data_IF_457606284216
#
_entry.id   IF_457606284216
#
_cell.length_a   1.000
_cell.length_b   1.000
_cell.length_c   1.000
_cell.angle_alpha   90.00
_cell.angle_beta   90.00
_cell.angle_gamma   90.00
#
_symmetry.space_group_name_H-M   'P 1'
#
loop_
_entity.id
_entity.type
_entity.pdbx_description
1 polymer ?
#
# COMPACT_ATOMS: atom_id res chain seq x y z
N UNK A 1 9.57 -24.43 -13.34
CA UNK A 1 9.30 -23.05 -11.89
C UNK A 1 8.25 -23.91 -11.06
N UNK A 2 8.57 -23.23 -9.66
CA UNK A 2 7.80 -23.60 -8.12
C UNK A 2 7.17 -22.70 -7.90
N UNK A 3 6.22 -22.24 -8.23
CA UNK A 3 5.28 -20.80 -8.17
C UNK A 3 4.57 -21.25 -6.80
N UNK A 4 4.08 -22.29 -6.10
CA UNK A 4 3.70 -22.60 -5.49
C UNK A 4 4.91 -21.89 -4.27
N UNK A 5 6.05 -22.53 -4.37
CA UNK A 5 7.13 -22.39 -3.46
C UNK A 5 7.11 -20.62 -3.34
N UNK A 6 7.74 -20.28 -4.82
CA UNK A 6 7.93 -18.34 -4.90
C UNK A 6 6.64 -18.07 -4.22
N UNK A 7 5.29 -18.15 -4.12
CA UNK A 7 4.56 -17.40 -3.47
C UNK A 7 4.38 -17.49 -1.91
N UNK A 8 4.45 -19.01 -1.74
CA UNK A 8 5.16 -19.24 -0.32
C UNK A 8 5.53 -18.80 0.59
N UNK A 9 7.10 -18.51 -0.25
CA UNK A 9 8.27 -18.11 0.29
C UNK A 9 7.92 -16.34 0.64
N UNK A 10 7.53 -15.53 -0.57
CA UNK A 10 6.94 -14.47 -0.46
C UNK A 10 5.80 -14.09 0.55
N UNK A 11 5.35 -14.69 0.71
CA UNK A 11 4.31 -14.75 1.77
C UNK A 11 5.18 -14.66 3.41
N UNK A 12 6.12 -15.65 3.52
CA UNK A 12 6.88 -15.65 4.33
C UNK A 12 7.59 -14.40 4.78
N UNK A 13 8.11 -13.98 3.91
CA UNK A 13 9.02 -12.88 4.01
C UNK A 13 7.92 -11.47 4.44
N UNK A 14 6.91 -11.00 3.70
CA UNK A 14 6.18 -10.16 4.44
C UNK A 14 5.59 -10.47 5.90
N UNK A 15 5.32 -11.98 6.22
CA UNK A 15 4.67 -11.98 7.70
C UNK A 15 5.85 -11.79 8.43
N UNK A 16 7.41 -12.42 8.09
CA UNK A 16 8.62 -12.11 8.97
C UNK A 16 8.75 -10.89 9.01
N UNK A 17 8.13 -9.56 8.16
CA UNK A 17 8.71 -8.37 8.39
C UNK A 17 8.12 -7.71 9.61
N UNK A 18 6.50 -7.99 9.71
CA UNK A 18 6.07 -7.80 10.48
C UNK A 18 6.35 -8.16 12.62
N UNK A 19 6.20 -10.00 11.79
CA UNK A 19 6.31 -10.81 13.21
C UNK A 19 7.75 -10.62 13.84
N UNK A 20 9.19 -9.91 13.08
CA UNK A 20 10.17 -9.89 13.30
C UNK A 20 10.53 -8.22 14.18
N UNK A 21 9.48 -7.59 13.41
CA UNK A 21 9.25 -5.94 14.12
C UNK A 21 8.61 -6.05 15.33
N UNK A 22 7.55 -7.23 15.95
CA UNK A 22 7.09 -6.74 16.96
C UNK A 22 7.58 -7.64 18.11
N UNK A 23 8.69 -8.41 17.62
CA UNK A 23 8.82 -9.31 18.27
C UNK A 23 10.37 -8.97 18.75
N UNK A 24 11.01 -7.64 18.14
CA UNK A 24 12.23 -7.41 18.55
C UNK A 24 13.33 -8.22 17.89
N UNK A 25 13.23 -9.16 16.63
CA UNK A 25 14.20 -9.82 16.44
C UNK A 25 15.38 -9.13 15.02
N UNK A 26 15.61 -8.04 15.21
CA UNK A 26 16.42 -7.20 14.36
C UNK A 26 17.93 -7.52 13.52
N UNK A 27 18.20 -8.63 13.59
CA UNK A 27 18.86 -8.93 13.23
C UNK A 27 18.47 -9.86 11.69
N UNK A 28 17.32 -10.43 12.74
CA UNK A 28 16.72 -11.24 11.12
C UNK A 28 15.89 -10.68 10.51
N UNK A 29 15.59 -9.41 10.58
CA UNK A 29 14.73 -8.24 9.81
C UNK A 29 15.94 -7.89 8.53
N UNK A 30 17.09 -7.62 9.06
CA UNK A 30 18.34 -7.70 8.49
C UNK A 30 18.57 -8.35 7.07
N UNK A 31 18.99 -9.86 7.92
CA UNK A 31 19.95 -10.91 7.16
C UNK A 31 18.00 -11.52 6.32
N UNK A 32 16.90 -11.70 6.48
CA UNK A 32 15.44 -12.49 6.00
C UNK A 32 14.62 -12.06 5.57
N UNK A 33 14.80 -10.89 5.59
CA UNK A 33 13.79 -9.83 5.30
C UNK A 33 14.01 -8.70 3.98
N UNK A 34 14.91 -7.78 4.13
CA UNK A 34 15.01 -6.84 3.12
C UNK A 34 16.60 -7.29 2.87
N UNK A 35 16.60 -6.72 1.78
CA UNK A 35 17.53 -6.44 0.90
C UNK A 35 18.71 -5.18 1.60
N UNK A 36 20.53 -6.17 1.59
CA UNK A 36 21.55 -5.61 2.71
C UNK A 36 21.52 -3.64 1.96
N UNK A 37 21.21 -3.87 0.74
CA UNK A 37 21.73 -2.10 0.00
C UNK A 37 20.62 -2.04 -1.27
N UNK A 38 20.32 -0.74 -1.37
CA UNK A 38 19.58 -0.12 -2.21
C UNK A 38 17.87 -0.24 -2.18
N UNK A 39 17.89 -0.58 -0.56
CA UNK A 39 16.27 -0.57 0.15
C UNK A 39 15.77 0.76 -0.06
N UNK A 40 14.72 0.68 -0.65
CA UNK A 40 13.68 2.07 -1.10
C UNK A 40 12.58 1.94 0.21
N UNK A 41 12.90 3.12 1.01
CA UNK A 41 11.40 3.12 2.12
C UNK A 41 10.95 4.70 1.50
N UNK A 42 9.34 3.87 1.25
CA UNK A 42 8.42 5.30 1.27
C UNK A 42 7.42 5.64 1.35
N UNK A 43 7.10 6.23 2.41
CA UNK A 43 6.63 7.11 3.43
C UNK A 43 5.72 8.11 3.23
N UNK A 44 6.47 8.46 1.80
CA UNK A 44 5.87 10.02 1.06
C UNK A 44 4.66 9.81 1.40
N UNK A 45 3.88 9.45 0.71
CA UNK A 45 2.26 9.11 1.17
C UNK A 45 1.54 9.53 2.69
N UNK A 46 2.51 8.75 3.55
CA UNK A 46 1.90 8.50 5.02
C UNK A 46 2.31 9.52 5.61
N UNK A 47 3.99 10.26 5.87
CA UNK A 47 4.55 11.48 6.45
C UNK A 47 4.84 12.38 5.89
N UNK A 48 4.90 12.99 4.54
CA UNK A 48 4.91 13.64 3.80
C UNK A 48 6.97 13.50 3.45
N UNK A 49 7.33 12.41 3.72
CA UNK A 49 9.06 12.74 3.59
C UNK A 49 9.33 11.96 1.88
N UNK A 50 10.26 12.34 1.27
CA UNK A 50 10.40 11.74 -0.08
C UNK A 50 11.16 10.48 0.32
N UNK A 51 10.99 9.48 -0.58
CA UNK A 51 11.13 8.08 -0.49
C UNK A 51 13.15 8.00 -0.71
N UNK A 52 13.07 7.43 0.30
CA UNK A 52 15.05 7.64 0.33
C UNK A 52 15.29 5.57 0.05
N UNK A 53 16.22 6.22 -0.48
CA UNK A 53 17.33 4.87 -0.92
C UNK A 53 18.67 4.73 0.59
N UNK A 54 18.03 3.55 0.76
CA UNK A 54 19.05 3.49 1.99
C UNK A 54 19.56 1.49 2.67
N UNK A 55 19.93 1.11 3.72
CA UNK A 55 20.52 -0.26 3.47
C UNK A 55 19.42 -0.64 4.56
N UNK A 56 19.19 -2.05 4.54
CA UNK A 56 18.84 -2.35 6.24
C UNK A 56 19.35 -2.28 7.27
N UNK A 57 20.07 -2.32 7.26
CA UNK A 57 20.66 -1.83 9.00
C UNK A 57 20.64 -0.62 9.23
N UNK A 58 20.47 0.56 8.31
CA UNK A 58 20.38 1.59 8.40
C UNK A 58 18.57 1.72 9.09
N UNK A 59 17.76 1.24 7.73
CA UNK A 59 16.53 1.29 8.09
C UNK A 59 15.76 0.46 9.70
N UNK A 60 16.62 -0.91 9.84
CA UNK A 60 16.31 -1.38 10.88
C UNK A 60 16.98 -1.00 12.47
N UNK A 61 17.83 0.06 12.46
CA UNK A 61 18.45 0.67 13.26
C UNK A 61 17.40 1.77 13.67
N UNK A 62 16.84 2.66 13.06
CA UNK A 62 16.00 3.53 12.82
C UNK A 62 14.61 3.19 13.46
N UNK A 63 14.08 2.20 13.26
CA UNK A 63 12.99 1.33 13.88
C UNK A 63 13.16 0.59 15.06
N UNK A 64 14.43 0.41 15.43
CA UNK A 64 14.54 -0.06 16.77
C UNK A 64 14.77 1.25 17.47
N UNK A 65 15.37 2.20 17.00
CA UNK A 65 15.71 3.64 18.21
C UNK A 65 13.94 4.53 18.15
N UNK A 66 12.92 3.59 17.35
CA UNK A 66 11.48 4.50 17.75
C UNK A 66 10.82 3.04 18.39
N UNK A 67 11.21 1.74 18.62
CA UNK A 67 10.47 0.85 19.24
C UNK A 67 11.24 0.58 20.51
N UNK A 68 12.39 1.37 20.67
CA UNK A 68 13.10 1.07 22.45
C UNK A 68 12.10 2.24 22.92
N UNK A 69 11.43 3.12 22.89
CA UNK A 69 10.06 3.89 23.34
C UNK A 69 8.87 3.40 23.60
N UNK A 70 8.17 2.79 22.87
CA UNK A 70 7.03 1.67 22.83
C UNK A 70 7.16 0.96 23.80
N UNK A 71 6.29 0.12 24.44
CA UNK A 71 5.91 -1.43 25.82
C UNK A 71 5.93 -2.16 24.69
N UNK A 72 4.71 -2.00 23.62
CA UNK A 72 4.44 -2.98 22.29
C UNK A 72 4.17 -2.46 21.26
N UNK A 73 4.08 -3.23 20.48
CA UNK A 73 3.90 -2.53 18.55
C UNK A 73 2.99 -4.12 18.37
N UNK A 74 1.96 -4.31 17.62
CA UNK A 74 1.33 -5.06 16.34
C UNK A 74 1.02 -4.80 15.07
N UNK A 75 1.92 -5.31 14.38
CA UNK A 75 1.67 -5.05 12.99
C UNK A 75 1.07 -6.14 12.44
N UNK A 76 -0.16 -6.44 11.72
CA UNK A 76 -0.94 -7.18 11.06
C UNK A 76 -1.15 -7.32 9.85
N UNK A 77 -0.38 -8.09 8.70
CA UNK A 77 -0.44 -7.77 7.50
C UNK A 77 -1.34 -8.88 7.45
N UNK A 78 -2.79 -8.51 6.13
CA UNK A 78 -3.54 -9.29 5.84
C UNK A 78 -3.98 -9.34 4.44
N UNK A 79 -4.75 -9.91 3.21
CA UNK A 79 -5.29 -10.05 2.19
C UNK A 79 -3.96 -9.71 1.54
N UNK A 80 -2.56 -10.26 1.34
CA UNK A 80 -1.66 -9.88 0.59
C UNK A 80 -1.89 -10.63 -0.92
N UNK A 81 -2.10 -9.98 -1.77
CA UNK A 81 -2.29 -10.03 -2.95
C UNK A 81 -0.93 -10.07 -4.03
N UNK A 82 -0.29 -11.34 -3.96
CA UNK A 82 1.24 -11.92 -4.32
C UNK A 82 0.78 -11.27 -5.92
N UNK A 83 1.81 -10.50 -6.75
CA UNK A 83 2.08 -10.82 -8.86
C UNK A 83 3.45 -11.41 -8.48
N UNK A 84 2.99 -12.75 -9.23
CA UNK A 84 3.89 -13.36 -9.81
C UNK A 84 3.37 -14.20 -11.38
N UNK A 85 4.49 -13.65 -12.61
CA UNK A 85 3.98 -14.66 -13.39
C UNK A 85 3.62 -16.07 -13.69
N UNK A 86 1.96 -16.29 -14.74
CA UNK A 86 1.66 -17.33 -14.24
C UNK A 86 2.73 -18.89 -15.00
N UNK A 87 2.41 -20.02 -14.26
CA UNK A 87 3.68 -20.63 -14.76
C UNK A 87 3.18 -21.43 -15.98
N UNK A 88 4.08 -21.22 -16.54
CA UNK A 88 4.07 -21.93 -18.28
C UNK A 88 4.90 -22.95 -18.64
N UNK A 89 5.50 -23.38 -19.97
CA UNK A 89 6.28 -24.06 -20.78
C UNK A 89 7.94 -23.39 -20.63
N UNK A 90 6.99 -22.26 -21.14
CA UNK A 90 8.12 -21.13 -21.65
C UNK A 90 8.63 -19.78 -20.51
N UNK A 91 7.86 -19.79 -18.87
CA UNK A 91 7.91 -19.26 -17.83
C UNK A 91 9.19 -19.22 -17.56
N UNK A 92 10.30 -18.32 -17.76
CA UNK A 92 11.39 -18.25 -16.78
C UNK A 92 10.56 -18.21 -15.33
N UNK A 93 11.90 -18.44 -14.37
CA UNK A 93 12.42 -18.42 -12.89
C UNK A 93 12.03 -16.70 -12.92
N UNK A 94 10.92 -16.12 -12.08
CA UNK A 94 10.73 -14.98 -11.51
C UNK A 94 12.13 -14.30 -10.89
N UNK A 95 12.50 -13.19 -11.15
CA UNK A 95 13.55 -12.14 -10.24
C UNK A 95 12.81 -11.55 -9.77
N UNK A 96 11.88 -11.28 -9.95
CA UNK A 96 10.89 -9.87 -9.12
C UNK A 96 9.70 -9.93 -8.77
N UNK A 97 9.05 -9.59 -8.02
CA UNK A 97 7.90 -9.98 -7.67
C UNK A 97 7.47 -8.82 -7.04
N UNK A 98 5.89 -8.09 -6.81
CA UNK A 98 5.43 -7.28 -5.77
C UNK A 98 4.08 -7.70 -4.96
N UNK A 99 3.77 -7.27 -4.25
CA UNK A 99 2.90 -8.00 -2.97
C UNK A 99 2.52 -6.35 -2.36
N UNK A 100 0.84 -6.54 -2.72
CA UNK A 100 -0.05 -5.22 -2.39
C UNK A 100 -0.77 -6.27 -1.05
N UNK A 101 -0.61 -5.74 0.19
CA UNK A 101 -1.55 -6.47 1.08
C UNK A 101 -1.85 -5.31 2.34
N UNK A 102 -3.06 -5.79 3.09
CA UNK A 102 -3.36 -5.24 4.01
C UNK A 102 -2.31 -4.88 5.05
N UNK A 103 -2.39 -3.79 6.05
CA UNK A 103 -1.23 -3.17 7.21
C UNK A 103 -2.14 -2.64 8.31
N UNK A 104 -2.60 -3.44 9.83
CA UNK A 104 -2.99 -2.39 10.36
C UNK A 104 -1.71 -2.21 11.91
N UNK A 105 -1.64 -1.19 12.27
CA UNK A 105 -0.56 -1.38 12.85
C UNK A 105 -1.11 -0.57 14.68
N UNK A 106 -0.87 -1.20 15.64
CA UNK A 106 -0.56 -0.71 16.78
C UNK A 106 0.30 -0.36 17.36
N UNK A 107 0.44 0.71 18.07
CA UNK A 107 1.56 0.89 19.25
C UNK A 107 1.29 1.60 20.23
N UNK A 108 1.64 1.30 21.35
CA UNK A 108 1.41 1.08 23.02
C UNK A 108 2.40 1.32 23.76
N UNK A 109 2.06 2.69 23.83
CA UNK A 109 3.19 3.40 25.54
C UNK A 109 1.92 3.62 26.55
N UNK A 110 2.08 2.75 27.95
CA UNK A 110 1.16 2.88 28.74
C UNK A 110 0.83 4.26 29.43
N UNK A 111 2.39 4.82 29.69
CA UNK A 111 2.69 6.06 30.24
C UNK A 111 2.34 7.60 29.49
N UNK A 112 2.04 7.34 27.94
CA UNK A 112 2.14 8.29 27.32
C UNK A 112 1.46 9.51 27.14
N UNK A 113 1.90 10.56 27.46
CA UNK A 113 1.04 12.15 27.20
C UNK A 113 0.09 11.97 26.16
N UNK A 114 -0.85 12.02 26.11
CA UNK A 114 -2.42 11.78 25.02
C UNK A 114 -2.88 11.10 24.72
N UNK A 115 -2.47 9.93 25.83
CA UNK A 115 -3.26 8.56 26.11
C UNK A 115 -2.25 7.33 25.54
N UNK A 116 -2.56 5.94 26.14
CA UNK A 116 -1.31 5.08 25.61
C UNK A 116 -1.39 4.42 24.68
N UNK A 117 -2.03 4.77 23.16
CA UNK A 117 -2.34 3.88 22.36
C UNK A 117 -2.54 4.84 21.05
N UNK A 118 -1.40 4.41 19.88
CA UNK A 118 -1.75 4.65 18.28
C UNK A 118 -2.56 3.91 17.77
N UNK A 119 -3.17 3.72 16.90
CA UNK A 119 -3.87 2.95 15.78
C UNK A 119 -3.63 3.67 14.60
N UNK A 120 -3.18 2.79 13.53
CA UNK A 120 -3.22 3.28 11.73
C UNK A 120 -3.83 2.01 11.20
N UNK A 121 -4.38 2.44 9.75
CA UNK A 121 -4.24 1.85 8.81
C UNK A 121 -4.37 2.88 7.60
N UNK A 122 -4.01 2.16 6.25
CA UNK A 122 -3.41 2.67 5.64
C UNK A 122 -4.26 2.18 4.10
N UNK A 123 -4.39 2.54 2.84
CA UNK A 123 -5.35 2.21 1.84
C UNK A 123 -5.30 2.68 0.78
N UNK A 124 -5.39 2.66 -0.76
CA UNK A 124 -5.44 3.17 -2.05
C UNK A 124 -6.84 3.19 -2.29
N UNK A 125 -7.30 4.08 -2.78
CA UNK A 125 -8.72 3.94 -3.93
C UNK A 125 -7.71 2.94 -5.25
N UNK A 126 -8.72 2.19 -5.53
CA UNK A 126 -8.41 1.90 -7.42
C UNK A 126 -9.09 2.52 -7.87
N UNK A 127 -8.26 3.77 -8.12
CA UNK A 127 -8.60 4.84 -9.62
C UNK A 127 -8.19 3.72 -10.72
N UNK A 128 -8.96 3.30 -11.22
CA UNK A 128 -9.15 2.31 -12.26
C UNK A 128 -9.01 3.51 -13.37
N UNK A 129 -7.65 3.68 -13.77
CA UNK A 129 -7.53 4.19 -14.87
C UNK A 129 -7.99 3.75 -16.36
N UNK A 130 -8.46 2.72 -16.35
CA UNK A 130 -9.18 2.39 -17.71
C UNK A 130 -10.58 2.62 -17.35
N UNK A 131 -11.03 3.89 -16.86
CA UNK A 131 -12.58 4.24 -17.20
C UNK A 131 -12.72 5.51 -18.14
N UNK A 132 -11.59 6.12 -17.86
CA UNK A 132 -11.28 6.58 -19.29
C UNK A 132 -10.58 6.89 -20.17
N UNK A 133 -9.92 5.36 -20.20
CA UNK A 133 -9.48 5.07 -21.72
C UNK A 133 -10.88 4.46 -22.56
N UNK A 134 -11.61 3.76 -21.80
CA UNK A 134 -13.16 3.03 -22.56
C UNK A 134 -13.94 4.02 -22.64
N UNK A 135 -13.75 5.53 -21.85
CA UNK A 135 -14.80 6.34 -22.10
C UNK A 135 -14.35 7.10 -23.02
N UNK A 136 -13.02 7.45 -23.61
CA UNK A 136 -12.72 8.33 -24.64
C UNK A 136 -12.94 7.21 -25.95
N UNK A 137 -12.60 5.86 -25.60
CA UNK A 137 -12.95 5.10 -26.70
C UNK A 137 -14.43 4.88 -27.50
N UNK A 138 -15.02 4.98 -26.01
CA UNK A 138 -16.58 5.42 -26.69
C UNK A 138 -16.93 6.90 -27.36
N UNK A 139 -16.43 7.95 -26.71
CA UNK A 139 -16.58 8.79 -27.21
C UNK A 139 -15.74 9.12 -28.81
N UNK A 140 -14.95 7.95 -29.40
CA UNK A 140 -14.20 8.15 -30.65
C UNK A 140 -15.09 7.03 -31.85
N UNK A 141 -15.89 6.23 -30.87
CA UNK A 141 -16.79 5.11 -31.47
C UNK A 141 -17.90 5.92 -31.93
N UNK A 142 -18.62 7.09 -31.35
CA UNK A 142 -19.77 8.17 -31.35
C UNK A 142 -19.34 8.85 -32.46
N UNK A 143 -18.23 9.25 -32.91
CA UNK A 143 -17.68 10.52 -34.12
C UNK A 143 -18.16 9.75 -35.17
N UNK A 144 -18.26 8.29 -35.33
CA UNK A 144 -18.07 7.92 -36.74
C UNK A 144 -19.29 7.39 -37.09
N UNK A 145 -20.56 7.53 -36.49
CA UNK A 145 -21.79 7.74 -37.11
C UNK A 145 -22.88 8.90 -36.66
N UNK A 146 -22.92 9.85 -37.57
CA UNK A 146 -23.54 11.43 -37.54
C UNK A 146 -25.22 10.91 -37.68
N UNK A 147 -25.61 9.64 -37.89
CA UNK A 147 -27.09 9.34 -38.09
C UNK A 147 -27.99 8.89 -36.91
N UNK A 148 -26.63 8.71 -35.78
CA UNK A 148 -27.46 8.12 -34.54
C UNK A 148 -27.62 9.14 -33.87
N UNK A 149 -27.07 9.78 -33.76
CA UNK A 149 -26.83 11.05 -32.71
C UNK A 149 -28.02 12.16 -32.76
N UNK A 150 -29.16 12.48 -33.48
CA UNK A 150 -29.93 13.18 -33.53
C UNK A 150 -31.24 12.66 -33.33
N UNK A 151 -31.43 11.65 -33.37
CA UNK A 151 -32.72 10.77 -32.15
C UNK A 151 -32.04 10.67 -30.96
N UNK A 152 -30.73 10.75 -30.47
CA UNK A 152 -30.41 10.51 -29.03
C UNK A 152 -30.47 12.35 -28.23
N UNK A 153 -29.71 12.89 -28.94
CA UNK A 153 -29.86 13.92 -28.57
C UNK A 153 -31.65 15.26 -28.15
N UNK A 154 -32.28 14.48 -28.95
CA UNK A 154 -33.89 14.61 -29.11
C UNK A 154 -34.64 14.17 -27.57
N UNK A 155 -34.17 13.10 -27.45
CA UNK A 155 -34.39 12.54 -26.18
C UNK A 155 -33.81 13.43 -24.56
N UNK A 156 -32.42 13.42 -24.74
CA UNK A 156 -31.80 14.46 -23.35
C UNK A 156 -32.01 15.96 -23.47
N UNK A 157 -32.66 16.28 -24.44
CA UNK A 157 -33.26 17.77 -24.02
C UNK A 157 -34.20 18.01 -23.46
N UNK A 158 -35.46 16.64 -23.17
CA UNK A 158 -36.71 16.64 -23.16
C UNK A 158 -36.56 16.46 -21.47
N UNK A 159 -35.36 15.80 -20.87
CA UNK A 159 -34.98 15.21 -19.76
C UNK A 159 -33.85 15.91 -19.24
N UNK A 160 -33.81 17.10 -19.38
CA UNK A 160 -32.71 18.07 -18.51
C UNK A 160 -33.32 19.61 -18.52
N UNK A 161 -34.49 20.26 -17.84
CA UNK A 161 -34.85 21.82 -17.64
C UNK A 161 -34.34 22.01 -16.25
N UNK A 162 -32.94 21.07 -15.32
CA UNK A 162 -32.71 21.35 -14.21
C UNK A 162 -30.91 22.22 -13.74
N UNK A 163 -30.56 22.86 -14.69
CA UNK A 163 -28.94 23.05 -14.42
C UNK A 163 -29.29 25.08 -14.14
N UNK A 164 -29.99 25.46 -12.89
CA UNK A 164 -29.71 26.77 -12.86
C UNK A 164 -28.29 26.90 -12.43
N UNK A 165 -27.77 27.57 -13.01
CA UNK A 165 -26.46 28.77 -12.66
C UNK A 165 -25.77 28.52 -11.66
N UNK A 166 -24.69 28.26 -11.77
CA UNK A 166 -23.29 28.86 -12.02
C UNK A 166 -22.77 28.97 -10.62
N UNK A 167 -22.93 28.10 -9.52
CA UNK A 167 -21.61 28.26 -8.57
C UNK A 167 -20.67 26.83 -7.97
N UNK A 168 -19.81 26.29 -9.03
CA UNK A 168 -18.86 25.56 -8.32
C UNK A 168 -18.81 25.99 -7.23
N UNK A 169 -19.27 25.52 -5.96
CA UNK A 169 -18.65 25.07 -4.59
C UNK A 169 -18.54 24.34 -4.26
N UNK A 170 -17.07 23.74 -4.02
CA UNK A 170 -17.04 22.49 -3.19
C UNK A 170 -17.75 21.53 -3.19
N UNK A 171 -17.67 20.32 -4.03
CA UNK A 171 -18.27 19.64 -3.58
C UNK A 171 -17.71 17.82 -2.75
N UNK A 172 -16.48 18.48 -2.55
CA UNK A 172 -15.37 17.70 -1.83
C UNK A 172 -15.44 17.25 -0.02
N UNK A 173 -16.14 18.56 0.44
CA UNK A 173 -16.59 18.19 1.60
C UNK A 173 -17.81 17.22 2.34
N UNK A 174 -18.67 16.91 1.90
CA UNK A 174 -19.92 16.37 2.33
C UNK A 174 -20.55 15.41 1.48
N UNK A 175 -19.32 14.89 1.13
CA UNK A 175 -19.49 13.15 0.60
C UNK A 175 -18.81 12.12 1.24
N UNK A 176 -17.86 12.41 2.61
CA UNK A 176 -18.25 11.40 3.30
C UNK A 176 -18.64 10.73 4.00
N UNK A 177 -19.75 9.64 4.02
CA UNK A 177 -20.92 8.99 5.30
C UNK A 177 -20.19 8.79 5.94
N UNK A 178 -20.55 9.20 7.41
CA UNK A 178 -20.23 8.39 8.86
C UNK A 178 -20.83 6.94 8.57
N UNK A 179 -19.28 6.23 8.86
CA UNK A 179 -19.70 4.85 8.55
C UNK A 179 -18.57 4.00 8.31
N UNK A 180 -17.53 4.80 7.47
CA UNK A 180 -16.68 3.66 6.44
C UNK A 180 -15.70 3.29 7.39
N UNK A 181 -15.15 1.90 8.24
CA UNK A 181 -14.19 1.54 8.89
C UNK A 181 -12.99 1.77 8.19
N UNK A 182 -11.97 2.00 7.62
CA UNK A 182 -10.80 1.90 7.04
C UNK A 182 -9.79 1.10 7.65
N UNK A 183 -8.95 0.92 6.55
CA UNK A 183 -7.63 -0.42 6.98
C UNK A 183 -6.50 -0.26 6.40
N UNK A 184 -5.31 -0.36 6.83
CA UNK A 184 -3.82 -0.61 6.68
C UNK A 184 -3.42 -1.29 5.17
N UNK A 185 -2.30 -0.91 4.36
CA UNK A 185 -1.61 -1.27 2.76
C UNK A 185 -0.22 -0.81 2.92
N UNK A 186 0.43 -1.80 2.65
CA UNK A 186 2.20 -1.62 2.11
C UNK A 186 1.49 -2.06 0.59
N UNK A 187 2.96 -1.57 -0.14
CA UNK A 187 2.94 -2.44 -1.72
C UNK A 187 4.60 -2.41 -1.45
N UNK A 188 5.27 -3.33 -1.66
CA UNK A 188 6.26 -4.03 -1.53
C UNK A 188 6.93 -4.47 -2.84
N UNK A 189 8.04 -4.22 -2.89
CA UNK A 189 8.59 -4.92 -4.50
C UNK A 189 10.19 -5.33 -3.54
N UNK A 190 9.96 -7.09 -4.39
CA UNK A 190 11.29 -7.90 -3.80
C UNK A 190 12.09 -8.33 -5.10
N UNK A 191 12.89 -8.56 -4.65
CA UNK A 191 13.77 -9.29 -5.66
C UNK A 191 14.06 -10.49 -4.54
N UNK A 192 14.56 -11.53 -6.04
CA UNK A 192 15.34 -12.75 -5.48
C UNK A 192 16.34 -12.76 -5.64
N UNK A 193 17.10 -13.54 -4.26
CA UNK A 193 19.17 -13.00 -3.97
C UNK A 193 19.30 -14.63 -5.04
N UNK A 194 20.13 -14.56 -5.08
CA UNK A 194 21.03 -16.03 -5.26
C UNK A 194 21.37 -17.03 -4.20
N UNK A 195 22.19 -16.11 -3.22
CA UNK A 195 22.15 -16.83 -1.67
C UNK A 195 20.82 -16.80 -1.16
N UNK A 196 20.43 -17.53 -1.12
CA UNK A 196 19.10 -17.28 -0.25
C UNK A 196 19.66 -17.63 1.11
N UNK A 197 19.62 -16.87 1.70
CA UNK A 197 20.40 -16.63 3.21
C UNK A 197 20.27 -17.97 4.07
N UNK A 198 20.56 -17.37 5.92
CA UNK A 198 20.66 -18.64 6.36
C UNK A 198 19.10 -18.84 6.17
N UNK A 199 18.12 -18.86 5.79
CA UNK A 199 16.74 -18.98 5.78
C UNK A 199 16.51 -20.02 5.12
N UNK A 200 17.27 -19.91 3.98
CA UNK A 200 17.06 -20.62 2.58
C UNK A 200 16.13 -20.07 1.38
N UNK A 201 15.35 -19.08 1.81
CA UNK A 201 14.09 -18.24 1.29
C UNK A 201 14.86 -17.51 0.63
N UNK A 202 14.64 -17.28 -0.78
CA UNK A 202 15.26 -16.04 -1.84
C UNK A 202 14.77 -15.25 -1.93
N UNK A 203 14.01 -15.07 -1.20
CA UNK A 203 12.87 -13.39 -2.04
C UNK A 203 13.53 -12.61 -0.68
N UNK A 204 13.62 -11.07 -1.34
CA UNK A 204 13.76 -10.37 0.11
C UNK A 204 13.21 -9.02 -0.68
N UNK A 205 13.38 -8.22 0.19
CA UNK A 205 12.05 -6.91 0.03
C UNK A 205 13.24 -5.76 -0.47
N UNK A 206 13.10 -5.45 -1.33
CA UNK A 206 13.83 -3.77 -2.27
C UNK A 206 13.02 -2.97 -2.29
N UNK A 207 11.64 -2.83 -2.00
CA UNK A 207 10.57 -1.77 -1.62
C UNK A 207 10.03 -1.79 -0.61
N UNK A 208 9.47 -0.92 0.19
CA UNK A 208 8.07 -0.57 1.25
C UNK A 208 7.72 0.50 0.65
N UNK A 209 6.57 0.35 1.13
CA UNK A 209 6.06 1.77 0.33
C UNK A 209 4.37 1.53 1.42
N UNK A 210 4.88 2.89 2.37
CA UNK A 210 3.62 2.89 3.06
C UNK A 210 2.39 4.14 2.61
N UNK A 211 0.86 3.95 2.64
CA UNK A 211 0.10 4.92 2.39
C UNK A 211 -1.40 4.78 3.36
N UNK A 212 -1.08 5.72 4.59
CA UNK A 212 -2.06 5.83 5.42
C UNK A 212 -3.93 6.26 5.18
N UNK A 213 -4.52 5.71 5.37
CA UNK A 213 -5.83 5.94 5.11
C UNK A 213 -6.46 6.20 6.43
N UNK A 214 -6.53 5.30 7.73
CA UNK A 214 -6.84 6.52 8.85
C UNK A 214 -5.76 6.45 9.77
N UNK A 215 -5.88 7.07 10.53
CA UNK A 215 -5.06 7.38 11.80
C UNK A 215 -5.93 7.80 13.30
N UNK A 216 -5.42 6.96 14.34
CA UNK A 216 -6.08 7.71 15.40
C UNK A 216 -5.55 7.11 17.06
N UNK A 217 -5.45 7.95 17.66
CA UNK A 217 -4.85 7.93 19.05
C UNK A 217 -3.95 8.80 18.90
N UNK A 218 -2.57 8.35 19.89
CA UNK A 218 -1.86 9.80 20.25
C UNK A 218 -0.59 9.83 18.73
N UNK A 219 -0.24 10.52 18.15
CA UNK A 219 0.10 10.80 17.21
C UNK A 219 1.69 11.11 18.03
N UNK A 220 1.67 11.96 19.28
CA UNK A 220 3.30 12.19 19.87
C UNK A 220 4.01 10.72 19.94
N UNK A 221 3.14 9.34 20.10
CA UNK A 221 3.88 8.51 20.02
C UNK A 221 5.05 7.91 18.66
N UNK A 222 4.83 8.93 17.59
CA UNK A 222 5.62 9.16 16.18
C UNK A 222 6.08 9.92 16.04
N UNK A 223 6.47 10.32 16.80
CA UNK A 223 6.84 12.44 16.92
C UNK A 223 6.01 13.38 16.08
N UNK A 224 5.05 13.00 15.73
CA UNK A 224 4.14 13.66 15.04
C UNK A 224 3.65 15.02 15.54
N UNK A 225 3.57 16.03 15.57
CA UNK A 225 2.27 16.97 15.75
C UNK A 225 0.89 16.67 15.50
N UNK A 226 -0.13 17.40 16.10
CA UNK A 226 -1.16 17.41 16.12
C UNK A 226 -2.39 17.60 14.77
#
# INVERSE_FOLDING_TARGET
>A
MDYLLDRTNIHDVVTKLSFYLDTYQWDKLIDEVFIPNDLIIDYTPSLANEAIVTTATRTVGQWKGLMDGMDTAQHIPSALLISLPQPGPETDVPQTASVTCNVTVTLVRKDAEGGPQLSNGVRALIASHDYLSSLLSFIRAVTVFPLYLYLYFSFLFLYFPLFGDGTLRDIDADMKPPGRRYQGRYDIDLKRVSEGGSSGNPWRITRLKAKISWFSGNKKLLGLED
#
